data_IF_587742633037
#
_entry.id   IF_587742633037
#
_cell.length_a   1.000
_cell.length_b   1.000
_cell.length_c   1.000
_cell.angle_alpha   90.00
_cell.angle_beta   90.00
_cell.angle_gamma   90.00
#
_symmetry.space_group_name_H-M   'P 1'
#
loop_
_entity.id
_entity.type
_entity.pdbx_description
1 polymer ?
#
# COMPACT_ATOMS: atom_id res chain seq x y z
N UNK A 1 -11.95 12.14 38.96
CA UNK A 1 -12.67 11.81 37.75
C UNK A 1 -13.12 10.62 37.30
N UNK A 2 -14.40 10.59 36.66
CA UNK A 2 -15.37 9.15 36.44
C UNK A 2 -14.77 8.56 35.90
N UNK A 3 -14.23 7.43 35.59
CA UNK A 3 -13.57 6.25 34.89
C UNK A 3 -14.01 6.20 33.24
N UNK A 4 -15.65 6.42 33.51
CA UNK A 4 -16.35 6.54 31.86
C UNK A 4 -16.23 7.71 31.24
N UNK A 5 -15.90 8.53 31.86
CA UNK A 5 -15.52 9.85 31.22
C UNK A 5 -14.41 9.58 30.46
N UNK A 6 -13.71 9.64 31.38
CA UNK A 6 -12.15 9.27 31.13
C UNK A 6 -11.82 8.19 29.91
N UNK A 7 -12.59 7.13 30.03
CA UNK A 7 -12.37 6.04 28.74
C UNK A 7 -13.14 6.90 27.29
N UNK A 8 -14.17 7.69 27.79
CA UNK A 8 -14.98 8.44 26.21
C UNK A 8 -14.16 9.91 25.78
N UNK A 9 -13.41 10.06 26.43
CA UNK A 9 -12.05 11.16 26.06
C UNK A 9 -11.22 10.13 25.49
N UNK A 10 -10.68 9.11 25.65
CA UNK A 10 -9.69 8.11 25.05
C UNK A 10 -9.83 7.78 24.10
N UNK A 11 -11.16 7.39 23.81
CA UNK A 11 -11.84 6.83 22.40
C UNK A 11 -11.80 7.74 21.54
N UNK A 12 -12.31 8.96 22.13
CA UNK A 12 -12.27 10.13 21.36
C UNK A 12 -11.17 10.40 20.49
N UNK A 13 -10.06 10.52 21.51
CA UNK A 13 -8.14 10.79 20.85
C UNK A 13 -8.18 9.36 20.02
N UNK A 14 -8.64 8.63 20.28
CA UNK A 14 -7.97 7.42 20.06
C UNK A 14 -8.44 7.16 18.03
N UNK A 15 -9.88 7.55 18.28
CA UNK A 15 -10.89 7.91 16.61
C UNK A 15 -9.88 9.44 16.13
N UNK A 16 -9.75 10.37 16.77
CA UNK A 16 -8.93 11.45 15.91
C UNK A 16 -7.78 10.96 15.49
N UNK A 17 -6.77 10.17 16.34
CA UNK A 17 -5.69 9.82 15.41
C UNK A 17 -6.05 8.36 14.60
N UNK A 18 -7.02 8.56 13.90
CA UNK A 18 -7.65 7.15 13.03
C UNK A 18 -7.02 5.78 12.86
N UNK A 19 -6.93 5.27 13.94
CA UNK A 19 -6.34 4.03 14.50
C UNK A 19 -7.95 2.89 14.15
N UNK A 20 -7.52 1.95 14.12
CA UNK A 20 -8.54 1.17 13.04
C UNK A 20 -9.64 0.50 14.15
N UNK A 21 -10.83 0.38 13.53
CA UNK A 21 -12.01 0.93 14.79
C UNK A 21 -11.90 -0.34 15.48
N UNK A 22 -11.35 -1.91 14.57
CA UNK A 22 -11.68 -3.20 15.29
C UNK A 22 -10.62 -3.06 16.63
N UNK A 23 -9.41 -2.23 16.59
CA UNK A 23 -8.48 -2.22 17.47
C UNK A 23 -8.80 -1.10 18.72
N UNK A 24 -9.67 -0.26 18.45
CA UNK A 24 -10.03 0.58 19.26
C UNK A 24 -11.16 -0.08 20.04
N UNK A 25 -11.72 -0.94 19.71
CA UNK A 25 -13.03 -1.67 20.78
C UNK A 25 -12.03 -2.06 21.27
N UNK A 26 -11.39 -3.60 20.48
CA UNK A 26 -10.52 -4.21 21.45
C UNK A 26 -10.06 -3.26 22.58
N UNK A 27 -9.12 -2.80 22.34
CA UNK A 27 -8.43 -1.99 23.20
C UNK A 27 -8.95 -1.28 24.40
N UNK A 28 -10.06 -0.55 24.18
CA UNK A 28 -10.88 0.39 25.25
C UNK A 28 -11.90 -1.08 25.84
N UNK A 29 -12.08 -2.53 25.43
CA UNK A 29 -12.67 -3.51 26.20
C UNK A 29 -11.41 -4.01 27.06
N UNK A 30 -10.34 -4.03 26.60
CA UNK A 30 -9.58 -4.34 27.60
C UNK A 30 -9.19 -3.37 28.51
N UNK A 31 -8.69 -1.77 28.47
CA UNK A 31 -8.96 -1.39 29.43
C UNK A 31 -9.92 -1.01 30.56
N UNK A 32 -10.73 -0.85 29.99
CA UNK A 32 -12.15 -1.19 30.94
C UNK A 32 -11.96 -1.69 31.75
N UNK A 33 -11.46 -3.70 31.19
CA UNK A 33 -11.74 -4.76 32.34
C UNK A 33 -10.82 -4.24 33.24
N UNK A 34 -9.49 -3.76 32.78
CA UNK A 34 -8.37 -3.30 33.63
C UNK A 34 -9.06 -2.12 34.60
N UNK A 35 -9.60 -1.03 33.90
CA UNK A 35 -10.17 0.19 34.99
C UNK A 35 -10.96 -0.64 36.24
N UNK A 36 -12.23 -1.35 35.79
CA UNK A 36 -12.76 -1.94 36.62
C UNK A 36 -11.93 -3.01 37.88
N UNK A 37 -11.69 -3.67 37.58
CA UNK A 37 -10.73 -4.66 38.22
C UNK A 37 -9.86 -3.85 38.79
N UNK A 38 -9.22 -2.80 38.86
CA UNK A 38 -8.24 -1.85 39.30
C UNK A 38 -9.41 -0.93 40.70
N UNK A 39 -10.29 -0.77 40.09
CA UNK A 39 -11.30 0.00 41.27
C UNK A 39 -12.24 -1.27 41.81
N UNK A 40 -12.50 -2.27 41.48
CA UNK A 40 -13.58 -3.28 42.71
C UNK A 40 -12.39 -3.73 43.57
N UNK A 41 -11.11 -3.49 43.52
CA UNK A 41 -9.77 -4.27 44.20
C UNK A 41 -9.03 -3.45 44.65
N UNK A 42 -9.83 -2.14 45.42
CA UNK A 42 -8.95 -1.48 46.00
C UNK A 42 -8.41 -2.18 47.36
N UNK A 43 -8.48 -3.73 47.73
CA UNK A 43 -8.16 -4.13 49.26
C UNK A 43 -6.90 -5.21 48.16
N UNK A 44 -6.08 -5.08 47.82
CA UNK A 44 -4.83 -5.04 47.53
C UNK A 44 -3.72 -4.57 48.04
N UNK A 45 -4.34 -3.77 49.05
CA UNK A 45 -3.59 -2.69 49.97
C UNK A 45 -2.72 -3.31 51.47
N UNK A 46 -1.75 -4.43 50.71
CA UNK A 46 -1.02 -5.23 51.31
C UNK A 46 -0.03 -4.59 50.99
N UNK A 47 0.87 -3.15 50.36
CA UNK A 47 1.24 -2.43 50.89
C UNK A 47 1.18 -1.79 52.02
N UNK A 48 2.69 -2.21 52.88
CA UNK A 48 2.42 -1.41 53.85
C UNK A 48 2.13 0.37 54.19
N UNK A 49 1.10 0.35 54.80
CA UNK A 49 1.22 2.06 54.34
C UNK A 49 2.22 3.51 55.51
N UNK A 50 3.52 3.13 54.68
CA UNK A 50 4.52 4.06 54.91
C UNK A 50 3.64 5.21 55.40
N UNK A 51 4.02 5.55 56.59
CA UNK A 51 3.99 6.77 57.05
C UNK A 51 4.38 7.69 56.76
N UNK A 52 3.65 8.73 55.35
CA UNK A 52 4.49 9.78 54.88
C UNK A 52 3.11 10.55 54.09
N UNK A 53 3.26 11.55 53.76
CA UNK A 53 2.36 12.46 53.19
C UNK A 53 2.32 12.21 51.45
N UNK A 54 3.27 11.64 51.03
CA UNK A 54 3.00 10.70 49.42
C UNK A 54 1.65 10.21 49.24
N UNK A 55 0.80 10.80 48.72
CA UNK A 55 -0.34 9.98 48.60
C UNK A 55 -0.01 9.30 47.69
N UNK A 56 -0.25 7.95 47.32
CA UNK A 56 -0.27 6.79 46.31
C UNK A 56 -1.29 7.30 44.99
N UNK A 57 -0.87 7.78 43.97
CA UNK A 57 -1.45 7.97 43.10
C UNK A 57 -2.21 7.05 42.50
N UNK A 58 -3.77 7.78 42.29
CA UNK A 58 -5.03 6.86 42.10
C UNK A 58 -5.37 6.35 41.04
N UNK A 59 -5.59 5.00 40.54
CA UNK A 59 -5.55 4.72 39.21
C UNK A 59 -5.57 5.35 38.07
N UNK A 60 -5.93 6.61 38.03
CA UNK A 60 -6.08 7.41 36.79
C UNK A 60 -4.97 8.27 36.05
N UNK A 61 -4.07 8.40 37.85
CA UNK A 61 -2.68 8.91 37.46
C UNK A 61 -1.86 7.82 37.19
N UNK A 62 -1.74 6.32 37.89
CA UNK A 62 -0.79 5.62 37.14
C UNK A 62 -0.97 5.52 35.85
N UNK A 63 -2.78 5.56 34.98
CA UNK A 63 -2.72 5.30 33.56
C UNK A 63 -2.15 6.57 32.80
N UNK A 64 -2.05 7.60 32.95
CA UNK A 64 -1.99 8.77 33.09
C UNK A 64 -2.88 9.56 32.06
N UNK A 65 -2.49 10.99 31.27
CA UNK A 65 -3.62 11.63 30.73
C UNK A 65 -4.20 10.36 29.03
N UNK A 66 -5.45 10.60 28.77
CA UNK A 66 -6.03 9.60 27.74
C UNK A 66 -5.20 10.07 26.24
N UNK A 67 -4.58 11.28 25.77
CA UNK A 67 -3.60 11.44 25.07
C UNK A 67 -2.94 10.56 24.93
N UNK A 68 -2.12 10.91 26.02
CA UNK A 68 -0.92 9.94 26.06
C UNK A 68 -0.68 8.62 25.68
N UNK A 69 -2.22 7.80 26.53
CA UNK A 69 -2.42 6.26 26.50
C UNK A 69 -2.90 6.24 24.59
N UNK A 70 -3.49 7.23 24.13
CA UNK A 70 -3.96 7.31 22.87
C UNK A 70 -2.51 6.98 21.61
N UNK A 71 -1.64 7.99 22.42
CA UNK A 71 -0.31 7.88 21.42
C UNK A 71 0.49 6.94 21.60
N UNK A 72 0.39 6.55 22.53
CA UNK A 72 1.64 5.01 23.12
C UNK A 72 0.32 3.53 22.24
N UNK A 73 -0.66 3.89 22.36
CA UNK A 73 -1.42 3.15 21.29
C UNK A 73 -0.96 2.74 19.56
N UNK A 74 -1.06 4.44 19.55
CA UNK A 74 -0.93 4.57 17.98
C UNK A 74 0.37 4.21 17.83
N UNK A 75 1.92 4.43 18.52
CA UNK A 75 2.99 4.11 18.47
C UNK A 75 3.48 2.56 17.88
N UNK A 76 2.62 2.03 19.42
CA UNK A 76 2.51 0.45 19.38
C UNK A 76 2.06 -0.19 17.69
N UNK A 77 0.85 0.39 17.54
CA UNK A 77 0.09 -0.13 16.39
C UNK A 77 1.02 -0.25 15.28
N UNK A 78 1.84 1.17 15.12
CA UNK A 78 2.76 1.46 14.04
C UNK A 78 3.96 0.35 13.62
N UNK A 79 4.26 0.20 14.96
CA UNK A 79 5.44 -0.39 15.09
C UNK A 79 5.23 -2.14 15.13
N UNK A 80 4.02 -2.26 15.44
CA UNK A 80 3.74 -3.61 14.86
C UNK A 80 3.92 -3.98 13.15
N UNK A 81 3.80 -2.69 12.38
CA UNK A 81 3.64 -3.42 11.06
C UNK A 81 4.90 -2.84 10.47
N UNK A 82 5.26 -4.02 9.48
CA UNK A 82 6.53 -4.09 8.95
C UNK A 82 6.62 -2.81 7.88
N UNK A 83 5.64 -2.45 7.16
CA UNK A 83 5.50 -1.46 6.29
C UNK A 83 5.64 -0.09 6.97
N UNK A 84 5.79 0.18 8.16
CA UNK A 84 5.93 1.21 8.90
C UNK A 84 7.29 1.14 9.41
N UNK A 85 7.68 -0.01 10.06
CA UNK A 85 8.79 -0.54 10.25
C UNK A 85 9.83 -0.07 9.22
N UNK A 86 10.16 -0.12 8.31
CA UNK A 86 10.40 -0.26 7.32
C UNK A 86 10.11 0.24 5.44
N UNK A 87 9.52 1.67 6.07
CA UNK A 87 9.02 1.86 4.55
C UNK A 87 9.86 2.57 3.30
N UNK A 88 11.26 2.51 3.62
CA UNK A 88 12.19 2.51 2.35
C UNK A 88 11.94 0.97 1.77
N UNK A 89 11.98 -0.17 2.42
CA UNK A 89 12.16 -1.44 1.94
C UNK A 89 10.63 -1.54 1.40
N UNK A 90 9.68 -1.25 1.93
CA UNK A 90 8.32 -1.46 1.87
C UNK A 90 8.03 -0.92 0.46
N UNK A 91 8.09 0.85 0.49
CA UNK A 91 7.94 1.60 -0.90
C UNK A 91 8.75 1.94 -1.80
N UNK A 92 9.97 1.30 -1.45
CA UNK A 92 11.26 1.66 -2.77
C UNK A 92 11.75 0.43 -3.32
N UNK A 93 11.92 -0.50 -2.77
CA UNK A 93 12.01 -1.81 -3.26
C UNK A 93 10.75 -2.75 -3.71
N UNK A 94 10.07 -3.03 -2.85
CA UNK A 94 9.29 -4.01 -2.53
C UNK A 94 8.44 -3.45 -3.89
N UNK A 95 7.98 -2.25 -4.11
CA UNK A 95 6.81 -1.78 -5.63
C UNK A 95 7.12 -2.67 -7.04
N UNK A 96 8.78 -2.17 -7.22
CA UNK A 96 9.15 -2.28 -8.62
C UNK A 96 9.18 -3.60 -8.78
N UNK A 97 9.72 -4.45 -7.75
CA UNK A 97 9.97 -6.16 -7.69
C UNK A 97 8.39 -6.79 -8.17
N UNK A 98 7.34 -6.21 -7.29
CA UNK A 98 5.65 -6.47 -7.91
C UNK A 98 5.34 -6.39 -8.88
N UNK A 99 5.85 -5.35 -9.36
CA UNK A 99 5.15 -4.73 -10.92
C UNK A 99 5.73 -5.47 -11.47
N UNK A 100 7.08 -6.30 -11.80
CA UNK A 100 7.85 -7.31 -12.89
C UNK A 100 6.76 -8.75 -12.55
N UNK A 101 6.61 -9.18 -11.25
CA UNK A 101 5.75 -10.06 -11.48
C UNK A 101 4.35 -10.15 -11.74
N UNK A 102 3.59 -9.04 -11.28
CA UNK A 102 2.20 -9.01 -12.21
C UNK A 102 2.58 -8.82 -13.63
N UNK A 103 3.13 -8.23 -13.60
CA UNK A 103 3.47 -8.05 -15.54
C UNK A 103 3.49 -9.18 -15.68
N UNK A 104 4.35 -10.04 -15.71
CA UNK A 104 4.52 -11.58 -16.16
C UNK A 104 3.40 -12.45 -15.76
N UNK A 105 2.71 -12.18 -15.09
CA UNK A 105 1.42 -12.64 -14.90
C UNK A 105 0.30 -12.53 -15.72
N UNK A 106 0.25 -10.67 -15.92
CA UNK A 106 -0.86 -10.43 -17.00
C UNK A 106 -0.44 -10.58 -17.88
N UNK A 107 0.73 -10.86 -19.05
CA UNK A 107 1.16 -11.16 -19.40
C UNK A 107 0.60 -12.68 -20.40
N UNK A 108 1.23 -13.27 -19.61
CA UNK A 108 0.86 -14.80 -20.00
C UNK A 108 -0.36 -15.41 -19.59
N UNK A 109 -0.80 -15.28 -18.18
CA UNK A 109 -2.08 -15.30 -18.20
C UNK A 109 -2.88 -15.69 -19.04
N UNK A 110 -3.78 -14.23 -19.56
CA UNK A 110 -4.66 -14.34 -20.29
C UNK A 110 -4.56 -14.79 -21.43
N UNK A 111 -3.37 -14.89 -22.19
CA UNK A 111 -3.05 -15.94 -23.08
C UNK A 111 -3.07 -17.36 -23.20
N UNK A 112 -2.39 -17.98 -21.64
CA UNK A 112 -3.17 -19.17 -21.67
C UNK A 112 -4.18 -19.56 -21.68
N UNK A 113 -5.23 -18.62 -20.96
CA UNK A 113 -6.49 -18.88 -20.56
C UNK A 113 -7.16 -18.77 -21.26
N UNK A 114 -6.69 -18.12 -22.74
CA UNK A 114 -7.61 -18.04 -23.95
C UNK A 114 -7.10 -19.46 -24.48
N UNK A 115 -6.12 -19.61 -24.55
CA UNK A 115 -5.71 -21.18 -25.68
C UNK A 115 -6.43 -22.53 -25.08
N UNK A 116 -6.14 -22.32 -23.69
CA UNK A 116 -7.01 -23.30 -23.20
C UNK A 116 -8.71 -23.53 -23.16
N UNK A 117 -9.22 -22.35 -23.33
CA UNK A 117 -10.66 -22.31 -23.23
C UNK A 117 -11.01 -22.01 -24.54
N UNK A 118 -10.65 -21.34 -25.35
CA UNK A 118 -11.44 -21.47 -26.71
C UNK A 118 -10.53 -22.49 -28.07
N UNK A 119 -9.68 -23.29 -27.70
CA UNK A 119 -8.94 -23.85 -28.91
C UNK A 119 -8.39 -23.06 -29.89
N UNK A 120 -8.06 -22.39 -29.71
CA UNK A 120 -7.82 -21.46 -31.07
C UNK A 120 -6.99 -21.71 -32.11
N UNK A 121 -7.26 -21.79 -33.14
CA UNK A 121 -6.45 -23.51 -34.52
C UNK A 121 -5.51 -22.11 -34.39
N UNK A 122 -4.16 -22.56 -34.93
CA UNK A 122 -2.75 -21.99 -34.92
C UNK A 122 -2.86 -20.65 -35.48
N UNK A 123 -2.13 -19.29 -35.35
CA UNK A 123 -2.15 -18.13 -35.68
C UNK A 123 -1.57 -18.27 -37.09
N UNK A 124 -1.16 -19.23 -37.70
CA UNK A 124 -0.47 -18.89 -38.98
C UNK A 124 -1.11 -18.33 -40.34
N UNK A 125 -2.29 -18.48 -40.49
CA UNK A 125 -3.25 -17.68 -41.46
C UNK A 125 -3.14 -16.43 -41.30
N UNK A 126 -3.00 -15.36 -39.93
CA UNK A 126 -3.41 -14.05 -39.48
C UNK A 126 -1.89 -13.21 -39.99
N UNK A 127 -0.76 -13.68 -40.35
CA UNK A 127 0.32 -13.45 -40.56
C UNK A 127 0.78 -11.98 -41.11
N UNK A 128 -0.05 -11.56 -42.27
CA UNK A 128 0.50 -10.04 -43.20
C UNK A 128 0.09 -9.18 -42.23
N UNK A 129 -1.38 -9.16 -41.77
CA UNK A 129 -1.89 -7.60 -41.13
C UNK A 129 -1.51 -6.76 -40.48
N UNK A 130 -1.03 -5.33 -41.12
CA UNK A 130 -0.12 -4.49 -39.90
C UNK A 130 -0.84 -4.38 -38.81
N UNK A 131 -2.13 -4.43 -38.32
CA UNK A 131 -2.59 -3.91 -37.04
C UNK A 131 -2.38 -5.34 -36.00
N UNK A 132 -2.03 -6.65 -36.35
CA UNK A 132 -1.41 -7.23 -35.70
C UNK A 132 -0.58 -6.86 -34.63
N UNK A 133 0.57 -6.45 -34.97
CA UNK A 133 1.79 -5.89 -34.82
C UNK A 133 1.66 -4.87 -33.53
N UNK A 134 0.49 -3.72 -34.34
CA UNK A 134 -0.24 -2.56 -33.08
C UNK A 134 -1.22 -3.34 -32.37
N UNK A 135 -1.56 -4.24 -32.11
CA UNK A 135 -2.53 -5.28 -31.04
C UNK A 135 -1.37 -5.67 -30.12
N UNK A 136 -0.53 -6.55 -30.62
CA UNK A 136 0.82 -7.03 -30.14
C UNK A 136 1.10 -6.50 -28.94
N UNK A 137 1.81 -4.88 -29.27
CA UNK A 137 2.39 -4.27 -28.51
C UNK A 137 1.64 -3.37 -27.89
N UNK A 138 0.23 -3.41 -28.57
CA UNK A 138 -0.56 -2.44 -27.46
C UNK A 138 -1.10 -3.53 -26.18
N UNK A 139 -1.64 -4.86 -26.06
CA UNK A 139 -1.38 -5.89 -25.45
C UNK A 139 -0.74 -5.71 -24.58
N UNK A 140 1.01 -6.01 -24.90
CA UNK A 140 2.31 -5.81 -23.86
C UNK A 140 2.26 -4.28 -22.97
N UNK A 141 2.14 -2.97 -24.09
CA UNK A 141 2.15 -2.01 -23.35
C UNK A 141 0.67 -1.72 -21.87
N UNK A 142 -0.20 -2.43 -22.38
CA UNK A 142 -1.76 -2.48 -21.65
C UNK A 142 -0.99 -3.42 -20.39
N UNK A 143 -0.07 -4.75 -20.47
CA UNK A 143 0.06 -5.01 -19.32
C UNK A 143 0.59 -4.36 -18.80
N UNK A 144 1.55 -3.82 -19.12
CA UNK A 144 2.71 -3.04 -18.17
C UNK A 144 2.22 -1.71 -17.23
N UNK A 145 1.54 -0.96 -17.75
CA UNK A 145 0.81 0.33 -17.54
C UNK A 145 -0.24 -0.50 -16.52
N UNK A 146 -1.31 -1.65 -16.54
CA UNK A 146 -1.94 -2.21 -15.76
C UNK A 146 -1.16 -2.74 -14.63
N UNK A 147 -0.43 -3.74 -14.50
CA UNK A 147 0.57 -3.82 -13.72
C UNK A 147 0.92 -3.22 -12.91
N UNK A 148 1.83 -1.74 -13.46
CA UNK A 148 1.85 -0.97 -12.75
C UNK A 148 0.99 -0.11 -11.88
N UNK A 149 -0.20 -0.04 -12.49
CA UNK A 149 -1.23 0.77 -11.44
C UNK A 149 -2.47 -0.07 -10.58
N UNK A 150 -2.17 -0.97 -10.41
CA UNK A 150 -2.43 -2.15 -9.66
C UNK A 150 -1.37 -2.27 -8.06
N UNK A 151 -0.16 -2.03 -8.78
CA UNK A 151 0.84 -1.92 -7.34
C UNK A 151 0.65 -0.88 -6.62
N UNK A 152 0.53 0.31 -7.66
CA UNK A 152 0.80 1.70 -7.11
C UNK A 152 -0.57 2.01 -6.27
N UNK A 153 -1.81 1.07 -6.81
CA UNK A 153 -2.97 1.18 -5.91
C UNK A 153 -2.72 0.03 -4.66
N UNK A 154 -2.33 -0.93 -4.27
CA UNK A 154 -1.85 -1.65 -3.85
C UNK A 154 -1.02 -1.01 -2.48
N UNK A 155 -0.26 -0.44 -2.82
CA UNK A 155 0.62 0.40 -1.99
C UNK A 155 -0.02 1.74 -1.59
N UNK A 156 -0.77 2.21 -2.35
CA UNK A 156 -1.02 3.54 -1.55
C UNK A 156 -2.51 3.04 -0.87
N UNK A 157 -3.02 1.72 -0.65
CA UNK A 157 -4.07 1.40 0.42
C UNK A 157 -3.27 0.75 1.30
N UNK A 158 -1.93 0.22 0.93
CA UNK A 158 -1.32 0.01 2.59
C UNK A 158 -0.72 1.66 3.25
N UNK A 159 -0.14 1.95 2.74
CA UNK A 159 0.35 3.19 3.17
C UNK A 159 -1.10 4.29 4.06
N UNK A 160 -2.23 3.85 3.31
CA UNK A 160 -3.59 4.23 4.22
C UNK A 160 -3.92 3.68 5.23
N UNK A 161 -3.19 2.43 5.22
CA UNK A 161 -3.37 1.42 6.52
C UNK A 161 -2.40 1.72 7.60
N UNK A 162 -2.01 1.84 7.51
CA UNK A 162 -0.35 2.25 7.75
C UNK A 162 -0.18 3.51 8.92
N UNK A 163 -1.40 4.52 8.01
CA UNK A 163 -0.98 5.97 8.48
C UNK A 163 0.16 6.67 7.96
N UNK A 164 0.70 6.09 7.29
CA UNK A 164 1.81 6.50 6.55
C UNK A 164 1.99 8.09 5.69
N UNK A 165 2.72 8.47 5.79
CA UNK A 165 2.73 10.02 5.05
C UNK A 165 2.47 10.11 3.51
N UNK A 166 2.35 11.09 3.19
CA UNK A 166 1.88 10.98 1.30
C UNK A 166 3.23 11.09 0.60
N UNK A 167 4.54 11.05 1.42
CA UNK A 167 5.46 11.07 0.32
C UNK A 167 5.54 9.56 -0.35
N UNK A 168 5.60 8.03 1.12
CA UNK A 168 5.72 6.90 0.73
C UNK A 168 4.84 6.46 -0.66
N UNK A 169 3.59 6.37 -0.43
CA UNK A 169 3.14 5.96 -2.10
C UNK A 169 3.30 6.75 -2.84
N UNK A 170 4.24 8.33 -3.05
CA UNK A 170 4.71 8.62 -4.26
C UNK A 170 5.70 8.06 -4.57
N UNK A 171 6.84 7.50 -3.17
CA UNK A 171 8.10 7.15 -4.03
C UNK A 171 7.73 6.41 -4.29
N UNK A 172 6.84 5.04 -3.76
CA UNK A 172 6.42 3.58 -4.54
C UNK A 172 6.06 4.09 -6.20
N UNK A 173 5.43 4.96 -6.10
CA UNK A 173 4.63 5.31 -7.57
C UNK A 173 5.63 5.81 -8.62
N UNK A 174 6.95 6.43 -7.87
CA UNK A 174 7.87 6.77 -8.93
C UNK A 174 8.87 5.91 -9.06
N UNK A 175 9.40 5.20 -7.97
CA UNK A 175 10.10 3.78 -8.01
C UNK A 175 9.57 2.98 -9.31
N UNK A 176 8.63 2.52 -9.09
CA UNK A 176 7.62 1.85 -10.35
C UNK A 176 7.56 2.37 -11.65
N UNK A 177 7.04 3.45 -11.76
CA UNK A 177 7.60 4.35 -12.95
C UNK A 177 8.91 4.26 -13.55
N UNK A 178 9.52 4.46 -13.00
CA UNK A 178 11.00 4.41 -13.13
C UNK A 178 11.48 2.78 -14.15
N UNK A 179 11.26 2.00 -13.38
CA UNK A 179 11.14 0.50 -13.81
C UNK A 179 10.85 0.36 -15.11
N UNK A 180 9.30 0.34 -14.64
CA UNK A 180 8.34 0.37 -15.43
C UNK A 180 8.32 1.21 -17.25
N UNK A 181 8.46 2.59 -16.73
CA UNK A 181 8.74 3.25 -17.99
C UNK A 181 10.25 3.20 -18.59
N UNK A 182 10.90 3.08 -18.03
CA UNK A 182 12.47 2.42 -18.03
C UNK A 182 12.56 0.84 -19.09
N UNK A 183 11.51 0.11 -19.64
CA UNK A 183 11.49 -0.75 -19.93
C UNK A 183 11.11 -0.23 -21.68
N UNK A 184 11.90 -0.71 -22.54
CA UNK A 184 11.47 -1.07 -23.45
C UNK A 184 10.89 -1.92 -23.78
N UNK A 185 9.86 -2.04 -24.71
CA UNK A 185 9.08 -3.09 -25.00
C UNK A 185 8.72 -3.23 -26.35
N UNK A 186 9.13 -4.47 -27.18
CA UNK A 186 8.92 -4.90 -28.22
C UNK A 186 8.15 -6.22 -28.54
N UNK A 187 7.14 -6.42 -29.06
CA UNK A 187 6.32 -7.33 -29.28
C UNK A 187 6.68 -7.95 -30.97
N UNK A 188 7.23 -9.19 -31.92
CA UNK A 188 7.01 -9.12 -32.78
C UNK A 188 6.26 -10.78 -33.04
N UNK A 189 5.05 -11.05 -33.58
CA UNK A 189 4.10 -11.81 -33.64
C UNK A 189 4.99 -13.40 -34.23
N UNK A 190 4.58 -14.42 -33.58
CA UNK A 190 5.02 -15.52 -34.46
C UNK A 190 4.85 -15.53 -35.52
N UNK A 191 5.28 -15.55 -37.01
CA UNK A 191 5.14 -15.79 -38.52
C UNK A 191 5.43 -17.38 -39.00
N UNK A 192 5.32 -17.81 -39.75
CA UNK A 192 5.83 -19.13 -40.74
C UNK A 192 7.12 -19.56 -40.43
N UNK A 193 7.97 -18.39 -40.73
CA UNK A 193 9.25 -18.33 -41.45
C UNK A 193 9.97 -18.05 -39.56
N UNK A 194 9.30 -17.66 -38.66
CA UNK A 194 10.28 -16.88 -37.60
C UNK A 194 9.49 -17.13 -36.32
N UNK A 195 9.99 -17.43 -35.04
CA UNK A 195 9.07 -17.70 -33.74
C UNK A 195 8.91 -15.86 -33.16
N UNK A 196 7.75 -15.94 -32.62
CA UNK A 196 7.49 -14.88 -32.07
C UNK A 196 8.60 -14.14 -31.18
N UNK A 197 8.72 -12.90 -30.47
CA UNK A 197 9.71 -12.92 -29.56
C UNK A 197 8.76 -12.13 -29.17
N UNK A 198 8.53 -11.93 -27.74
CA UNK A 198 8.38 -10.54 -26.69
C UNK A 198 9.77 -10.42 -26.15
N UNK A 199 9.83 -8.98 -26.35
CA UNK A 199 11.75 -8.43 -25.89
C UNK A 199 10.74 -7.41 -24.65
N UNK A 200 11.53 -7.35 -23.81
CA UNK A 200 11.36 -6.22 -22.32
C UNK A 200 12.89 -6.47 -21.99
N UNK A 201 13.14 -4.62 -21.83
CA UNK A 201 14.93 -4.81 -21.94
C UNK A 201 14.93 -3.35 -21.64
N UNK A 202 16.13 -2.86 -21.36
CA UNK A 202 16.89 -1.12 -21.21
C UNK A 202 16.55 -0.58 -22.55
N UNK A 203 16.37 0.32 -22.94
CA UNK A 203 16.85 0.91 -23.99
C UNK A 203 17.50 1.59 -24.61
N UNK A 204 18.38 0.99 -26.03
CA UNK A 204 20.46 0.61 -26.47
C UNK A 204 20.16 2.02 -26.68
N UNK A 205 19.37 3.43 -26.75
CA UNK A 205 19.63 4.75 -27.24
C UNK A 205 18.79 5.54 -26.04
N UNK A 206 19.22 5.67 -25.10
CA UNK A 206 18.63 7.02 -24.42
C UNK A 206 18.46 8.40 -24.86
N UNK A 207 18.35 8.55 -26.03
CA UNK A 207 18.45 9.72 -26.89
C UNK A 207 17.29 10.73 -27.11
N UNK A 208 17.43 12.32 -27.08
CA UNK A 208 16.17 13.34 -27.01
C UNK A 208 15.03 12.82 -28.40
N UNK A 209 15.62 12.19 -28.99
CA UNK A 209 14.88 11.58 -29.95
C UNK A 209 13.98 10.86 -29.90
N UNK A 210 13.99 9.77 -28.78
CA UNK A 210 13.66 8.37 -28.24
C UNK A 210 12.59 8.03 -27.80
N UNK A 211 12.29 8.87 -26.86
CA UNK A 211 11.20 8.25 -25.69
C UNK A 211 10.22 8.32 -26.40
N UNK A 212 9.54 6.82 -26.90
CA UNK A 212 8.40 6.47 -27.78
C UNK A 212 7.02 7.07 -26.51
N UNK A 213 6.14 7.12 -27.45
CA UNK A 213 4.68 7.13 -26.81
C UNK A 213 4.65 5.89 -25.76
N UNK A 214 4.55 4.79 -25.81
CA UNK A 214 4.47 4.05 -24.94
C UNK A 214 4.96 4.15 -23.71
N UNK A 215 6.13 4.68 -23.66
CA UNK A 215 7.20 4.70 -22.15
C UNK A 215 6.74 5.66 -21.42
N UNK A 216 6.17 7.03 -22.31
CA UNK A 216 5.73 8.17 -21.45
C UNK A 216 4.79 8.11 -21.10
N UNK A 217 3.23 6.56 -21.04
CA UNK A 217 2.04 6.16 -21.39
C UNK A 217 2.86 5.57 -19.75
N UNK A 218 3.86 4.49 -20.26
CA UNK A 218 3.93 3.71 -18.77
C UNK A 218 4.94 4.57 -18.03
N UNK A 219 5.41 5.43 -17.68
CA UNK A 219 5.65 6.60 -16.92
C UNK A 219 4.61 7.53 -15.76
N UNK A 220 4.05 7.79 -16.66
CA UNK A 220 2.92 9.19 -16.50
C UNK A 220 1.81 8.24 -15.98
N UNK A 221 1.25 7.14 -16.10
CA UNK A 221 0.16 6.57 -15.52
C UNK A 221 0.26 6.75 -14.41
N UNK A 222 1.05 5.53 -13.41
CA UNK A 222 1.34 5.54 -12.04
C UNK A 222 1.61 6.88 -11.29
N UNK A 223 1.95 7.70 -11.71
CA UNK A 223 2.08 8.78 -11.95
C UNK A 223 1.16 9.63 -10.84
N UNK A 224 0.80 9.97 -12.65
CA UNK A 224 -0.85 10.40 -12.38
C UNK A 224 -1.99 10.26 -11.53
N UNK A 225 -2.15 8.72 -11.28
CA UNK A 225 -2.75 7.93 -10.60
C UNK A 225 -2.64 8.48 -8.87
N UNK A 226 -1.23 8.06 -8.52
CA UNK A 226 -0.91 8.30 -7.79
C UNK A 226 -0.97 10.37 -6.87
N UNK A 227 -0.64 11.09 -7.56
CA UNK A 227 -1.00 12.53 -7.87
C UNK A 227 -2.51 12.84 -7.00
N UNK A 228 -3.30 11.76 -8.02
CA UNK A 228 -4.66 12.43 -8.54
C UNK A 228 -5.04 11.59 -6.63
N UNK A 229 -4.86 10.87 -6.10
CA UNK A 229 -5.51 9.87 -5.26
C UNK A 229 -4.74 10.78 -3.74
N UNK A 230 -3.42 11.08 -3.64
CA UNK A 230 -3.08 11.90 -2.75
C UNK A 230 -3.53 13.50 -3.00
N UNK A 231 -4.19 13.66 -3.54
CA UNK A 231 -4.82 15.25 -3.93
C UNK A 231 -6.19 15.10 -3.47
N UNK A 232 -7.32 14.22 -3.86
CA UNK A 232 -8.09 13.50 -3.19
C UNK A 232 -8.25 13.51 -1.82
N UNK A 233 -7.59 13.03 -1.11
CA UNK A 233 -6.97 12.93 0.32
C UNK A 233 -6.51 14.39 0.77
N UNK A 234 -6.09 15.32 0.24
CA UNK A 234 -5.77 16.58 0.88
C UNK A 234 -7.21 17.40 1.29
N UNK A 235 -8.31 17.16 0.15
CA UNK A 235 -9.71 17.99 0.16
C UNK A 235 -10.70 17.07 1.59
N UNK A 236 -10.41 15.84 1.15
CA UNK A 236 -11.20 15.17 2.25
C UNK A 236 -10.77 15.26 3.81
N UNK A 237 -9.30 15.73 4.18
CA UNK A 237 -9.09 16.46 5.46
C UNK A 237 -9.02 17.53 5.40
N UNK A 238 -9.90 18.24 4.83
CA UNK A 238 -9.93 19.72 4.83
C UNK A 238 -11.72 20.03 5.24
N UNK A 239 -12.54 19.25 4.33
CA UNK A 239 -13.88 19.17 5.01
C UNK A 239 -14.34 18.23 6.27
#
# INVERSE_FOLDING_TARGET
MDPQHWLDQLRTELQTRRLPRRYVTRLLRELSDHVTDEWENPMSKDAPQAPGPAAVPGPLERLGSPQLVAESAARELRARSFAARHPVWTFGVLPPLLAIVVAAALLLGPGALLDTLLDLPPLDEYETAPWVHLVAQGYVVGCIVAASLLVVLAFIGLARRCDLARRWPMTAALVTALVCGGLWTGATPKTAEKMGTVMVGLPRSLGPAGIAFPQLLQFAAPLALAAWLTRRRAHAALS
#
